data_IF_983205714358
#
_entry.id   IF_983205714358
#
_cell.length_a   1.000
_cell.length_b   1.000
_cell.length_c   1.000
_cell.angle_alpha   90.00
_cell.angle_beta   90.00
_cell.angle_gamma   90.00
#
_symmetry.space_group_name_H-M   'P 1'
#
loop_
_entity.id
_entity.type
_entity.pdbx_description
1 polymer ?
#
# COMPACT_ATOMS: atom_id res chain seq x y z
N UNK A 1 9.10 -13.33 20.15
CA UNK A 1 8.88 -13.57 18.51
C UNK A 1 7.05 -13.45 18.79
N UNK A 2 6.69 -12.30 17.99
CA UNK A 2 4.88 -12.06 18.22
C UNK A 2 4.50 -13.23 17.52
N UNK A 3 4.98 -13.62 16.58
CA UNK A 3 3.96 -15.03 16.46
C UNK A 3 4.41 -16.12 16.60
N UNK A 4 5.22 -16.59 17.56
CA UNK A 4 4.95 -17.61 18.49
C UNK A 4 3.72 -18.12 19.09
N UNK A 5 2.97 -16.73 19.66
CA UNK A 5 1.71 -16.75 20.17
C UNK A 5 0.62 -17.23 19.43
N UNK A 6 0.40 -17.30 18.60
CA UNK A 6 -0.04 -17.57 17.49
C UNK A 6 -0.64 -19.22 17.33
N UNK A 7 -1.55 -19.64 16.75
CA UNK A 7 -2.21 -20.77 16.32
C UNK A 7 -1.19 -20.86 14.75
N UNK A 8 -1.23 -22.08 14.61
CA UNK A 8 -1.16 -22.43 13.01
C UNK A 8 -1.28 -21.96 11.86
N UNK A 9 -2.86 -22.06 11.91
CA UNK A 9 -3.66 -21.25 11.20
C UNK A 9 -3.49 -20.23 10.83
N UNK A 10 -3.87 -19.00 12.28
CA UNK A 10 -2.60 -17.82 12.12
C UNK A 10 -1.55 -17.17 11.77
N UNK A 11 -0.88 -17.89 12.14
CA UNK A 11 0.73 -17.95 11.45
C UNK A 11 0.44 -18.12 10.06
N UNK A 12 -0.15 -19.38 9.02
CA UNK A 12 0.13 -19.15 7.91
C UNK A 12 -1.06 -17.82 7.52
N UNK A 13 -2.05 -17.30 7.81
CA UNK A 13 -2.96 -16.69 7.15
C UNK A 13 -2.03 -15.11 7.42
N UNK A 14 -1.73 -15.02 8.54
CA UNK A 14 -0.88 -13.65 8.93
C UNK A 14 0.48 -13.58 8.10
N UNK A 15 1.24 -14.73 7.62
CA UNK A 15 2.28 -15.13 5.95
C UNK A 15 1.74 -14.46 4.96
N UNK A 16 0.26 -15.18 4.71
CA UNK A 16 -0.33 -14.50 3.55
C UNK A 16 -0.49 -13.31 3.46
N UNK A 17 -1.37 -12.41 4.27
CA UNK A 17 -1.44 -11.21 4.48
C UNK A 17 -0.62 -10.73 4.31
N UNK A 18 0.64 -10.82 5.27
CA UNK A 18 1.80 -9.77 5.28
C UNK A 18 2.50 -9.80 3.09
N UNK A 19 2.53 -10.61 2.60
CA UNK A 19 2.75 -11.36 1.24
C UNK A 19 1.67 -10.27 0.53
N UNK A 20 0.56 -10.12 0.59
CA UNK A 20 -0.21 -9.84 -0.25
C UNK A 20 -0.30 -8.04 0.02
N UNK A 21 0.17 -7.78 1.17
CA UNK A 21 0.53 -6.17 1.60
C UNK A 21 1.34 -5.87 1.14
N UNK A 22 2.77 -6.80 1.27
CA UNK A 22 4.20 -6.55 0.13
C UNK A 22 4.03 -6.11 -1.09
N UNK A 23 2.58 -6.98 -1.84
CA UNK A 23 2.87 -6.78 -3.29
C UNK A 23 4.13 -7.18 -4.09
N UNK A 24 4.60 -6.67 -5.06
CA UNK A 24 5.32 -6.59 -6.02
C UNK A 24 6.93 -6.49 -5.14
N UNK A 25 6.98 -5.82 -4.00
CA UNK A 25 8.03 -6.23 -3.22
C UNK A 25 8.59 -7.26 -2.91
N UNK A 26 7.27 -8.33 -2.60
CA UNK A 26 7.50 -9.70 -1.72
C UNK A 26 8.83 -10.72 -2.79
N UNK A 27 8.75 -9.90 -4.30
CA UNK A 27 9.49 -11.21 -5.01
C UNK A 27 10.76 -10.61 -4.86
N UNK A 28 11.31 -9.40 -3.96
CA UNK A 28 12.70 -9.17 -4.05
C UNK A 28 13.35 -9.72 -2.51
N UNK A 29 12.14 -10.39 -1.96
CA UNK A 29 12.63 -11.31 -0.71
C UNK A 29 13.22 -12.51 -1.18
N UNK A 30 14.46 -12.99 -0.08
CA UNK A 30 15.15 -14.10 -0.61
C UNK A 30 13.95 -15.45 -0.57
N UNK A 31 13.57 -15.72 1.04
CA UNK A 31 12.40 -16.55 1.33
C UNK A 31 10.99 -16.66 0.48
N UNK A 32 10.86 -15.84 -0.44
CA UNK A 32 10.07 -15.82 -1.60
C UNK A 32 10.53 -16.34 -2.89
N UNK A 33 11.74 -15.51 -3.53
CA UNK A 33 12.54 -16.09 -3.87
C UNK A 33 12.93 -17.71 -3.91
N UNK A 34 13.29 -18.09 -3.08
CA UNK A 34 13.63 -19.49 -2.83
C UNK A 34 12.16 -20.48 -2.87
N UNK A 35 10.78 -20.03 -1.97
CA UNK A 35 9.90 -21.16 -2.08
C UNK A 35 9.82 -20.35 -3.48
N UNK A 36 9.25 -20.07 -4.51
CA UNK A 36 8.93 -20.07 -5.84
C UNK A 36 10.09 -20.71 -6.64
N UNK A 37 11.30 -21.42 -6.72
CA UNK A 37 12.46 -21.30 -7.01
C UNK A 37 12.88 -20.51 -8.40
N UNK A 38 12.46 -19.21 -8.12
CA UNK A 38 12.86 -18.09 -8.87
C UNK A 38 14.88 -18.55 -9.71
N UNK A 39 14.62 -18.74 -10.95
CA UNK A 39 15.74 -18.40 -11.52
C UNK A 39 16.36 -17.65 -11.72
N UNK A 40 18.32 -17.39 -11.60
CA UNK A 40 18.51 -15.79 -11.67
C UNK A 40 18.39 -14.97 -12.92
N UNK A 41 18.29 -15.43 -13.47
CA UNK A 41 17.60 -14.50 -14.61
C UNK A 41 16.37 -14.09 -14.33
N UNK A 42 15.20 -14.48 -14.12
CA UNK A 42 14.21 -14.00 -13.61
C UNK A 42 14.11 -13.05 -11.86
N UNK A 43 14.98 -13.30 -11.29
CA UNK A 43 15.47 -12.36 -10.32
C UNK A 43 15.98 -11.00 -10.97
N UNK A 44 16.79 -11.36 -11.47
CA UNK A 44 17.46 -9.96 -12.41
C UNK A 44 16.48 -9.47 -13.11
N UNK A 45 15.27 -10.20 -13.64
CA UNK A 45 14.54 -9.44 -14.54
C UNK A 45 13.34 -8.90 -13.55
N UNK A 46 13.32 -9.22 -12.18
CA UNK A 46 11.89 -8.81 -11.45
C UNK A 46 12.38 -7.69 -10.49
N UNK A 47 14.23 -7.41 -10.29
CA UNK A 47 14.67 -6.79 -9.60
C UNK A 47 14.79 -5.51 -11.14
N UNK A 48 14.77 -5.54 -12.13
CA UNK A 48 14.78 -4.64 -13.27
C UNK A 48 13.47 -3.79 -13.31
N UNK A 49 12.48 -4.63 -13.19
CA UNK A 49 11.17 -3.92 -12.83
C UNK A 49 11.04 -3.19 -11.93
N UNK A 50 11.19 -3.74 -10.75
CA UNK A 50 10.95 -3.04 -9.33
C UNK A 50 11.66 -1.52 -9.51
N UNK A 51 13.20 -1.77 -9.51
CA UNK A 51 13.73 -0.22 -9.50
C UNK A 51 12.65 0.51 -11.22
N UNK A 52 12.65 0.09 -11.93
CA UNK A 52 12.03 1.03 -12.90
C UNK A 52 10.44 1.46 -12.10
N UNK A 53 9.73 1.21 -11.30
CA UNK A 53 8.58 1.36 -10.89
C UNK A 53 9.17 2.34 -9.80
N UNK A 54 10.36 1.96 -8.73
CA UNK A 54 10.54 2.80 -7.71
C UNK A 54 11.34 4.58 -8.41
N UNK A 55 11.83 4.51 -9.16
CA UNK A 55 13.02 5.58 -9.71
C UNK A 55 11.87 6.71 -10.06
N UNK A 56 10.47 6.21 -10.75
CA UNK A 56 9.60 7.02 -11.17
C UNK A 56 8.35 8.08 -10.09
N UNK A 57 9.20 7.10 -8.59
CA UNK A 57 8.10 8.39 -7.58
C UNK A 57 9.34 9.08 -7.41
N UNK A 58 10.69 9.33 -7.89
CA UNK A 58 11.50 10.52 -7.14
C UNK A 58 10.95 11.79 -8.03
N UNK A 59 11.18 11.33 -9.34
CA UNK A 59 10.69 12.43 -10.71
C UNK A 59 9.56 13.08 -10.26
N UNK A 60 8.22 12.65 -9.97
CA UNK A 60 7.22 13.58 -9.92
C UNK A 60 7.26 14.06 -8.02
N UNK A 61 8.09 13.83 -7.24
CA UNK A 61 7.94 14.78 -5.80
C UNK A 61 8.33 16.03 -6.31
N UNK A 62 9.92 15.85 -6.97
CA UNK A 62 10.49 17.06 -7.26
C UNK A 62 10.04 17.95 -8.61
N UNK A 63 9.06 17.91 -9.55
CA UNK A 63 8.25 18.24 -10.39
C UNK A 63 7.16 18.76 -9.48
N UNK A 64 7.72 20.17 -9.06
CA UNK A 64 6.84 21.24 -8.13
C UNK A 64 5.99 21.86 -9.57
N UNK A 65 5.29 21.20 -10.37
CA UNK A 65 4.86 22.55 -11.67
C UNK A 65 4.05 23.18 -11.58
N UNK A 66 4.07 23.72 -10.44
CA UNK A 66 3.19 25.23 -10.23
C UNK A 66 1.70 25.25 -9.64
N UNK A 67 1.48 23.75 -10.01
CA UNK A 67 0.18 23.31 -9.53
C UNK A 67 -0.64 23.71 -7.73
N UNK A 68 -1.67 24.83 -7.91
CA UNK A 68 -1.89 25.07 -6.19
C UNK A 68 -2.79 23.76 -6.04
N UNK A 69 -2.46 22.86 -6.07
CA UNK A 69 -3.16 21.59 -5.59
C UNK A 69 -3.10 21.69 -4.18
N UNK A 70 -4.34 21.10 -3.30
CA UNK A 70 -4.11 21.32 -1.46
C UNK A 70 -2.82 20.19 -1.17
N UNK A 71 -2.11 19.88 -0.55
CA UNK A 71 -1.50 18.98 0.32
C UNK A 71 -2.10 17.64 0.46
N UNK A 72 -3.35 18.20 -0.13
CA UNK A 72 -4.11 16.69 0.49
C UNK A 72 -3.99 15.90 -0.96
N UNK A 73 -4.77 16.45 -1.66
CA UNK A 73 -5.19 16.63 -3.29
C UNK A 73 -3.66 15.79 -3.56
N UNK A 74 -2.86 16.18 -3.25
CA UNK A 74 -1.55 15.95 -3.68
C UNK A 74 -1.15 14.12 -3.84
N UNK A 75 -0.98 14.26 -1.98
CA UNK A 75 -1.28 12.95 -0.98
C UNK A 75 -1.64 11.90 -1.72
N UNK A 76 -2.93 12.16 -2.48
CA UNK A 76 -4.41 10.89 -3.03
C UNK A 76 -3.89 10.89 -4.51
N UNK A 77 -2.62 11.93 -5.35
CA UNK A 77 -2.93 11.77 -6.74
C UNK A 77 -1.37 11.03 -6.70
N UNK A 78 -0.36 11.07 -5.87
CA UNK A 78 0.69 10.48 -5.25
C UNK A 78 0.44 8.69 -5.23
N UNK A 79 -0.56 8.75 -4.33
CA UNK A 79 -1.11 7.39 -3.66
C UNK A 79 -1.97 6.80 -4.87
N UNK A 80 -2.34 7.10 -5.55
CA UNK A 80 -3.57 6.79 -6.75
C UNK A 80 -2.39 5.99 -8.17
N UNK A 81 -1.14 6.74 -8.25
CA UNK A 81 -0.83 7.25 -9.39
C UNK A 81 0.44 5.92 -8.69
N UNK A 82 0.91 5.67 -7.61
CA UNK A 82 1.36 4.74 -7.31
C UNK A 82 1.23 2.99 -7.60
N UNK A 83 -0.16 3.36 -6.77
CA UNK A 83 -1.10 1.86 -6.57
C UNK A 83 -1.13 1.60 -8.30
N UNK A 84 -1.18 2.17 -9.32
CA UNK A 84 -1.63 2.29 -10.65
C UNK A 84 -0.30 1.37 -11.31
N UNK A 85 0.49 1.73 -11.18
CA UNK A 85 2.19 1.69 -11.40
C UNK A 85 2.73 0.43 -10.53
N UNK A 86 2.25 -0.07 -9.12
CA UNK A 86 2.41 -0.47 -8.72
C UNK A 86 1.61 -2.42 -9.02
N UNK A 87 0.16 -2.25 -9.66
CA UNK A 87 -0.50 -2.96 -10.48
C UNK A 87 0.15 -3.50 -11.59
N UNK A 88 0.53 -2.38 -12.54
CA UNK A 88 1.30 -2.68 -13.80
C UNK A 88 2.90 -3.53 -13.38
N UNK A 89 4.09 -3.14 -12.36
CA UNK A 89 4.16 -3.95 -12.29
C UNK A 89 4.44 -5.25 -11.99
N UNK A 90 3.32 -5.67 -10.81
CA UNK A 90 2.65 -7.25 -10.96
C UNK A 90 2.61 -7.66 -11.89
N UNK A 91 1.38 -7.36 -12.62
CA UNK A 91 1.17 -8.30 -13.80
C UNK A 91 2.46 -8.44 -14.51
N UNK A 92 3.87 -7.43 -15.13
CA UNK A 92 5.11 -7.68 -15.80
C UNK A 92 5.87 -9.19 -14.91
N UNK A 93 5.61 -8.77 -13.24
CA UNK A 93 6.42 -9.70 -12.71
C UNK A 93 5.60 -10.84 -12.94
N UNK A 94 4.64 -11.05 -13.11
CA UNK A 94 3.36 -12.57 -13.09
C UNK A 94 3.66 -12.81 -14.56
N UNK A 95 4.19 -12.11 -15.51
CA UNK A 95 4.65 -12.37 -16.81
C UNK A 95 6.01 -13.62 -16.89
N UNK A 96 6.83 -13.24 -15.84
CA UNK A 96 8.02 -13.66 -16.22
C UNK A 96 7.85 -14.88 -15.41
N UNK A 97 7.04 -15.39 -14.87
CA UNK A 97 6.97 -16.45 -13.76
C UNK A 97 6.32 -17.38 -15.06
N UNK A 98 6.73 -19.09 -14.49
CA UNK A 98 6.27 -20.16 -15.27
C UNK A 98 4.65 -20.39 -14.81
N UNK A 99 4.03 -21.54 -15.22
CA UNK A 99 2.59 -21.54 -14.88
C UNK A 99 2.66 -22.33 -13.30
N UNK A 100 3.64 -22.73 -13.13
CA UNK A 100 3.45 -23.96 -12.30
C UNK A 100 4.26 -22.93 -10.93
N UNK A 101 5.05 -21.71 -11.19
CA UNK A 101 5.80 -20.46 -10.53
C UNK A 101 3.82 -19.89 -10.17
N UNK A 102 3.47 -19.54 -10.71
CA UNK A 102 2.30 -18.58 -10.58
C UNK A 102 1.45 -19.45 -9.91
N UNK A 103 0.95 -20.30 -9.73
CA UNK A 103 0.04 -21.86 -8.66
C UNK A 103 0.77 -21.40 -7.57
N UNK A 104 2.05 -21.93 -7.59
CA UNK A 104 2.18 -21.54 -6.01
C UNK A 104 2.74 -20.30 -5.55
N UNK A 105 2.39 -19.18 -6.02
CA UNK A 105 2.47 -17.70 -5.80
C UNK A 105 1.47 -17.73 -5.36
N UNK A 106 -0.25 -17.92 -6.15
CA UNK A 106 -1.77 -18.21 -5.34
C UNK A 106 -1.69 -18.92 -4.04
N UNK A 107 -0.67 -19.96 -3.93
CA UNK A 107 -0.82 -20.54 -2.76
C UNK A 107 -0.77 -20.00 -1.34
N UNK A 108 0.47 -19.48 -1.92
CA UNK A 108 1.66 -18.61 -0.92
C UNK A 108 0.62 -17.28 -0.22
N UNK A 109 0.37 -16.89 -1.34
CA UNK A 109 -0.83 -15.76 -0.78
C UNK A 109 -2.21 -15.49 -0.11
N UNK A 110 -2.33 -17.14 -0.73
CA UNK A 110 -4.07 -17.65 -0.77
C UNK A 110 -4.64 -16.41 -0.91
N UNK A 111 -6.01 -16.79 -0.10
CA UNK A 111 -7.29 -15.76 -0.44
C UNK A 111 -6.93 -14.35 -0.62
N UNK A 112 -7.68 -13.56 -1.72
CA UNK A 112 -7.36 -11.92 -1.52
C UNK A 112 -8.02 -11.61 -0.25
N UNK A 113 -7.70 -10.40 0.17
CA UNK A 113 -7.99 -9.89 1.36
C UNK A 113 -7.69 -8.65 1.19
N UNK A 114 -9.02 -7.81 1.36
CA UNK A 114 -9.20 -6.13 1.24
C UNK A 114 -9.11 -5.32 1.99
N UNK A 115 -8.20 -5.03 2.28
CA UNK A 115 -7.05 -4.70 3.45
C UNK A 115 -7.44 -2.88 3.61
N UNK A 116 -8.22 -2.59 5.11
CA UNK A 116 -8.54 -1.23 5.51
C UNK A 116 -7.87 -0.30 4.94
N UNK A 117 -8.39 0.75 4.09
CA UNK A 117 -8.10 1.75 3.95
C UNK A 117 -7.45 2.62 5.06
N UNK A 118 -5.74 2.87 5.40
CA UNK A 118 -6.04 3.97 6.47
C UNK A 118 -6.43 5.26 6.26
N UNK A 119 -7.82 5.64 5.62
CA UNK A 119 -8.05 6.64 5.89
C UNK A 119 -8.62 6.92 7.39
N UNK A 120 -7.19 8.18 7.90
CA UNK A 120 -6.96 8.78 8.91
C UNK A 120 -8.56 9.53 8.61
N UNK A 121 -9.73 9.11 9.64
CA UNK A 121 -10.97 9.79 9.62
C UNK A 121 -10.30 11.01 10.61
N UNK A 122 -9.86 11.84 10.14
CA UNK A 122 -9.81 13.04 10.82
C UNK A 122 -11.24 13.52 10.71
N UNK A 123 -12.05 12.87 11.92
CA UNK A 123 -12.72 13.65 12.66
C UNK A 123 -12.17 14.20 13.78
N UNK A 124 -11.47 15.26 13.40
CA UNK A 124 -11.39 16.47 14.38
C UNK A 124 -12.44 17.05 14.69
N UNK A 125 -12.74 16.87 15.73
CA UNK A 125 -13.60 17.07 16.51
C UNK A 125 -13.77 19.00 16.33
N UNK A 126 -14.62 19.25 15.29
CA UNK A 126 -15.02 20.33 15.37
C UNK A 126 -16.04 20.32 16.70
N UNK A 127 -15.46 21.07 18.18
CA UNK A 127 -16.12 21.41 18.44
C UNK A 127 -16.44 22.49 18.60
N UNK A 128 -17.23 23.20 17.69
CA UNK A 128 -17.92 24.22 17.73
C UNK A 128 -18.55 24.56 19.12
N UNK A 129 -17.68 24.78 19.96
CA UNK A 129 -18.18 25.92 21.15
C UNK A 129 -19.26 26.74 20.46
N UNK A 130 -20.10 25.94 20.60
CA UNK A 130 -22.17 26.54 20.62
C UNK A 130 -21.83 27.96 20.96
N UNK A 131 -21.31 29.07 20.42
CA UNK A 131 -21.52 30.12 21.27
C UNK A 131 -23.06 30.21 20.52
N UNK A 132 -24.41 30.11 21.30
CA UNK A 132 -25.34 30.48 21.88
C UNK A 132 -24.81 31.77 21.61
N UNK A 133 -26.45 32.48 21.23
CA UNK A 133 -26.60 34.16 20.92
C UNK A 133 -27.43 34.42 22.53
N UNK A 134 -27.15 35.19 23.28
CA UNK A 134 -27.52 35.58 24.47
C UNK A 134 -28.42 37.06 23.91
N UNK A 135 -29.20 36.63 23.53
CA UNK A 135 -30.73 37.84 23.86
C UNK A 135 -31.29 37.78 25.22
N UNK A 136 -30.68 38.99 25.96
CA UNK A 136 -31.73 39.79 26.58
C UNK A 136 -31.49 41.01 27.14
N UNK A 137 -31.41 42.15 26.73
CA UNK A 137 -32.64 42.80 27.44
C UNK A 137 -31.93 44.07 28.62
N UNK A 138 -31.91 44.76 29.13
CA UNK A 138 -32.25 46.14 29.77
C UNK A 138 -31.80 45.90 31.04
N UNK A 139 -30.86 47.22 31.09
CA UNK A 139 -31.59 48.01 31.47
C UNK A 139 -30.59 49.00 32.52
N UNK A 140 -30.76 50.51 31.63
CA UNK A 140 -30.63 51.72 31.41
C UNK A 140 -30.27 52.52 32.99
N UNK A 141 -29.74 53.66 33.57
CA UNK A 141 -30.13 54.10 34.73
C UNK A 141 -31.60 54.85 34.85
#
# INVERSE_FOLDING_TARGET
DALALLSETQRRRTEQLKLQQQGVRAFSTAAVAEKLGLTQAQRDEIAKLNRTSSSFGRDRTTNNDGQNTSAADRFQQLRESSSRRSAETREKILAVLTPEQKAKWSELTGEPFLFPSRSRSTSRGTSTRSSEPVKSDAQEK
#
